data_IF_799037955983
#
_entry.id   IF_799037955983
#
_cell.length_a   1.000
_cell.length_b   1.000
_cell.length_c   1.000
_cell.angle_alpha   90.00
_cell.angle_beta   90.00
_cell.angle_gamma   90.00
#
_symmetry.space_group_name_H-M   'P 1'
#
loop_
_entity.id
_entity.type
_entity.pdbx_description
1 polymer ?
#
# COMPACT_ATOMS: atom_id res chain seq x y z
N UNK A 1 4.93 -9.82 0.12
CA UNK A 1 5.10 -8.58 0.40
C UNK A 1 6.06 -8.40 2.06
N UNK A 2 6.08 -9.11 2.58
CA UNK A 2 6.91 -9.07 3.54
C UNK A 2 8.52 -9.84 3.32
N UNK A 3 8.21 -11.11 2.48
CA UNK A 3 9.38 -11.57 2.57
C UNK A 3 10.33 -10.75 1.27
N UNK A 4 9.80 -9.30 0.92
CA UNK A 4 10.49 -8.33 0.20
C UNK A 4 11.65 -7.72 0.75
N UNK A 5 11.42 -7.54 2.02
CA UNK A 5 11.94 -6.75 3.01
C UNK A 5 13.94 -7.41 2.81
N UNK A 6 14.57 -6.15 2.64
CA UNK A 6 15.82 -6.58 2.73
C UNK A 6 16.78 -6.82 4.10
N UNK A 7 16.17 -6.05 5.06
CA UNK A 7 16.82 -6.67 5.92
C UNK A 7 16.02 -6.59 7.78
N UNK A 8 16.64 -7.12 8.37
CA UNK A 8 16.02 -7.32 9.98
C UNK A 8 15.09 -5.68 10.44
N UNK A 9 16.06 -4.61 9.90
CA UNK A 9 15.51 -3.56 10.55
C UNK A 9 13.94 -3.19 10.04
N UNK A 10 14.28 -3.10 8.41
CA UNK A 10 12.54 -3.06 7.82
C UNK A 10 11.50 -3.78 8.15
N UNK A 11 12.17 -5.18 8.65
CA UNK A 11 10.74 -6.11 9.17
C UNK A 11 10.59 -5.79 10.54
N UNK A 12 11.60 -5.46 11.56
CA UNK A 12 11.20 -4.89 13.05
C UNK A 12 10.27 -3.49 12.95
N UNK A 13 10.85 -2.74 11.41
CA UNK A 13 9.93 -1.16 11.70
C UNK A 13 8.67 -1.56 11.23
N UNK A 14 8.32 -2.57 10.48
CA UNK A 14 7.31 -2.86 10.26
C UNK A 14 6.27 -3.66 11.24
N UNK A 15 6.95 -4.54 12.13
CA UNK A 15 6.21 -5.16 13.37
C UNK A 15 5.67 -4.35 13.82
N UNK A 16 6.46 -2.80 14.22
CA UNK A 16 5.95 -2.13 14.82
C UNK A 16 4.96 -1.41 14.73
N UNK A 17 4.60 -0.93 13.66
CA UNK A 17 3.64 -0.36 13.01
C UNK A 17 2.84 -0.93 12.83
N UNK A 18 2.76 -2.10 12.89
CA UNK A 18 1.43 -2.94 12.35
C UNK A 18 1.23 -3.04 13.71
N UNK A 19 1.76 -3.33 14.80
CA UNK A 19 1.11 -3.24 16.55
C UNK A 19 0.82 -1.94 16.50
N UNK A 20 0.95 -0.74 16.40
CA UNK A 20 0.48 0.50 16.41
C UNK A 20 -0.99 0.47 15.45
N UNK A 21 -1.06 -0.58 14.44
CA UNK A 21 -2.47 0.08 13.70
C UNK A 21 -3.20 -0.72 14.70
N UNK A 22 -3.14 -2.21 14.90
CA UNK A 22 -3.88 -2.83 15.74
C UNK A 22 -4.12 -2.34 17.24
N UNK A 23 -4.08 -1.19 17.29
CA UNK A 23 -4.33 -0.84 18.67
C UNK A 23 -5.04 0.16 18.23
N UNK A 24 -5.30 0.81 17.12
CA UNK A 24 -6.32 1.84 17.08
C UNK A 24 -7.83 1.21 16.47
N UNK A 25 -8.79 2.80 16.77
CA UNK A 25 -9.76 1.90 16.87
C UNK A 25 -10.19 1.82 14.82
N UNK A 26 -11.40 2.00 14.52
CA UNK A 26 -11.70 1.28 13.07
C UNK A 26 -12.00 3.05 12.28
N UNK A 27 -12.15 3.43 13.01
CA UNK A 27 -12.08 4.83 12.38
C UNK A 27 -10.88 5.52 12.14
N UNK A 28 -9.95 5.27 12.83
CA UNK A 28 -8.75 5.71 12.69
C UNK A 28 -8.14 4.90 11.49
N UNK A 29 -8.25 3.41 11.53
CA UNK A 29 -7.81 2.87 10.34
C UNK A 29 -8.25 3.17 9.12
N UNK A 30 -9.75 3.36 8.80
CA UNK A 30 -10.34 3.89 7.59
C UNK A 30 -9.79 5.40 6.92
N UNK A 31 -9.42 6.14 8.10
CA UNK A 31 -8.70 7.81 8.03
C UNK A 31 -7.60 7.62 7.53
N UNK A 32 -6.52 6.67 8.13
CA UNK A 32 -5.03 6.14 7.89
C UNK A 32 -5.27 5.66 6.35
N UNK A 33 -5.96 4.49 5.78
CA UNK A 33 -6.55 4.01 4.87
C UNK A 33 -6.38 5.24 3.10
N UNK A 34 -7.56 5.97 3.58
CA UNK A 34 -7.73 7.69 3.18
C UNK A 34 -6.47 7.84 2.45
N UNK A 35 -5.89 8.69 3.73
CA UNK A 35 -4.39 9.09 3.95
C UNK A 35 -3.50 8.62 2.56
N UNK A 36 -3.56 7.08 3.08
CA UNK A 36 -1.98 6.57 1.96
C UNK A 36 -3.16 6.45 0.41
N UNK A 37 -4.42 6.89 0.13
CA UNK A 37 -5.28 7.02 -1.44
C UNK A 37 -5.29 5.57 -2.15
N UNK A 38 -5.17 4.72 -1.00
CA UNK A 38 -5.76 2.86 -1.53
C UNK A 38 -7.23 2.72 -1.14
N UNK A 39 -7.56 2.17 -2.37
CA UNK A 39 -9.14 1.86 -1.89
C UNK A 39 -9.71 1.03 -0.74
N UNK A 40 -10.57 1.49 -0.16
CA UNK A 40 -10.87 0.35 1.19
C UNK A 40 -12.28 -0.61 0.65
N UNK A 41 -11.78 -1.67 1.22
CA UNK A 41 -12.61 -2.69 0.95
C UNK A 41 -13.99 -2.29 2.30
N UNK A 42 -15.20 -1.83 1.63
CA UNK A 42 -16.18 -1.72 2.39
C UNK A 42 -16.79 -2.42 3.27
N UNK A 43 -16.59 -3.79 3.11
CA UNK A 43 -16.96 -4.68 3.95
C UNK A 43 -15.71 -5.07 5.01
N UNK A 44 -14.99 -4.75 5.28
CA UNK A 44 -13.50 -5.20 5.69
C UNK A 44 -14.14 -4.55 7.24
N UNK A 45 -14.08 -5.81 8.11
CA UNK A 45 -13.62 -5.62 9.67
C UNK A 45 -12.39 -5.21 10.04
N UNK A 46 -12.22 -4.63 11.21
CA UNK A 46 -11.11 -4.27 11.73
C UNK A 46 -9.66 -5.49 11.34
N UNK A 47 -9.80 -6.15 11.47
CA UNK A 47 -8.61 -7.13 11.00
C UNK A 47 -8.40 -7.05 9.43
N UNK A 48 -9.32 -6.83 8.79
CA UNK A 48 -9.55 -6.72 6.97
C UNK A 48 -8.32 -5.63 6.45
N UNK A 49 -8.99 -4.62 7.41
CA UNK A 49 -8.23 -3.13 7.52
C UNK A 49 -7.20 -3.27 7.94
N UNK A 50 -6.85 -3.91 8.88
CA UNK A 50 -5.51 -4.16 9.34
C UNK A 50 -4.41 -4.86 8.19
N UNK A 51 -4.98 -6.00 8.16
CA UNK A 51 -4.14 -6.58 7.07
C UNK A 51 -4.18 -5.70 5.85
N UNK A 52 -4.67 -5.25 4.67
CA UNK A 52 -4.70 -4.29 3.98
C UNK A 52 -3.38 -3.31 4.40
N UNK A 53 -3.65 -2.55 5.83
CA UNK A 53 -2.68 -1.39 6.16
C UNK A 53 -1.03 -2.03 6.06
N UNK A 54 -1.12 -3.07 6.48
CA UNK A 54 0.18 -4.04 6.54
C UNK A 54 0.65 -4.20 5.61
N UNK A 55 -0.01 -4.29 4.31
CA UNK A 55 0.47 -4.80 2.86
C UNK A 55 1.02 -3.63 2.04
N UNK A 56 0.27 -2.53 2.50
CA UNK A 56 0.45 -1.39 2.31
C UNK A 56 1.95 -0.20 2.98
N UNK A 57 2.11 -0.55 4.15
CA UNK A 57 3.31 -0.23 5.26
C UNK A 57 4.51 -1.59 4.22
N UNK A 58 3.94 -2.39 4.10
CA UNK A 58 5.45 -3.21 3.07
C UNK A 58 6.19 -2.49 1.95
N UNK A 59 4.97 -2.31 1.19
CA UNK A 59 5.30 -1.75 -0.19
C UNK A 59 6.12 -0.38 0.47
N UNK A 60 5.35 0.87 1.55
CA UNK A 60 6.62 1.82 1.55
C UNK A 60 7.93 1.36 2.32
N UNK A 61 8.19 0.20 3.08
CA UNK A 61 8.87 -0.17 3.72
C UNK A 61 10.08 -0.99 2.55
N UNK A 62 9.67 -1.38 1.90
CA UNK A 62 10.64 -2.63 0.73
C UNK A 62 11.40 -1.45 -0.40
N UNK A 63 12.32 -2.29 -0.65
CA UNK A 63 13.60 -1.55 -1.35
C UNK A 63 12.75 -1.19 -2.22
N UNK A 64 13.24 -0.13 -3.13
CA UNK A 64 13.19 0.62 -4.65
C UNK A 64 12.80 -0.22 -5.55
N UNK A 65 14.08 -1.30 -5.96
CA UNK A 65 14.04 -1.85 -6.42
C UNK A 65 12.60 -3.29 -6.55
N UNK A 66 12.60 -3.68 -5.19
CA UNK A 66 11.67 -4.85 -4.98
C UNK A 66 9.96 -3.74 -5.51
N UNK A 67 10.20 -2.98 -5.05
CA UNK A 67 9.12 -1.89 -5.44
C UNK A 67 8.85 -1.93 -6.79
N UNK A 68 9.41 -1.87 -7.83
CA UNK A 68 9.52 -1.98 -9.15
C UNK A 68 8.93 -2.97 -9.77
N UNK A 69 9.81 -4.32 -9.17
CA UNK A 69 9.67 -5.85 -9.66
C UNK A 69 7.90 -5.72 -9.50
N UNK A 70 7.37 -5.61 -8.39
CA UNK A 70 6.15 -5.66 -8.08
C UNK A 70 4.83 -4.82 -8.86
N UNK A 71 5.62 -3.68 -9.17
CA UNK A 71 4.74 -3.16 -10.32
C UNK A 71 4.98 -3.59 -11.68
N UNK A 72 5.88 -4.31 -12.06
CA UNK A 72 5.99 -4.99 -13.09
C UNK A 72 5.01 -6.25 -13.34
N UNK A 73 5.24 -7.03 -12.12
CA UNK A 73 4.63 -8.33 -11.93
C UNK A 73 3.18 -7.67 -12.41
N UNK A 74 2.52 -6.80 -11.40
CA UNK A 74 1.26 -6.51 -11.51
C UNK A 74 0.97 -5.83 -12.74
N UNK A 75 1.70 -5.45 -13.83
CA UNK A 75 1.50 -4.98 -15.16
C UNK A 75 1.33 -3.12 -15.13
N UNK A 76 2.03 -2.81 -13.73
CA UNK A 76 1.77 -1.28 -14.04
C UNK A 76 2.71 -0.68 -14.57
N UNK A 77 2.64 0.59 -15.29
CA UNK A 77 3.41 1.01 -16.16
C UNK A 77 4.49 1.72 -15.20
N UNK A 78 5.51 1.10 -14.47
CA UNK A 78 6.66 1.45 -13.96
C UNK A 78 7.73 1.45 -14.56
N UNK A 79 8.12 2.79 -14.85
CA UNK A 79 9.73 3.36 -15.53
C UNK A 79 10.88 3.61 -14.95
N UNK A 80 11.96 3.18 -15.58
CA UNK A 80 13.07 3.49 -14.87
C UNK A 80 13.75 4.70 -13.94
N UNK A 81 12.88 5.63 -13.83
CA UNK A 81 13.54 6.65 -13.35
C UNK A 81 12.23 7.03 -12.39
N UNK A 82 11.44 6.61 -12.15
CA UNK A 82 10.23 6.98 -10.60
C UNK A 82 10.75 6.92 -9.28
N UNK A 83 10.41 7.85 -8.60
CA UNK A 83 10.71 7.72 -7.32
C UNK A 83 9.64 6.98 -6.76
N UNK A 84 10.06 6.34 -5.44
CA UNK A 84 8.60 5.92 -4.66
C UNK A 84 7.77 6.00 -4.77
N UNK A 85 7.27 7.51 -4.22
CA UNK A 85 6.16 7.81 -4.33
C UNK A 85 5.29 7.84 -5.39
N UNK A 86 5.97 7.98 -6.94
CA UNK A 86 4.83 7.32 -8.10
C UNK A 86 4.84 6.18 -8.01
N UNK A 87 5.11 5.07 -7.95
CA UNK A 87 5.27 3.38 -7.54
C UNK A 87 4.21 3.59 -6.66
N UNK A 88 4.36 4.08 -5.53
CA UNK A 88 3.27 3.68 -4.47
C UNK A 88 2.30 4.01 -5.21
N UNK A 89 1.65 5.38 -5.83
CA UNK A 89 0.55 5.87 -6.40
C UNK A 89 0.31 5.08 -7.05
N UNK A 90 0.75 4.33 -8.52
CA UNK A 90 0.47 3.11 -9.12
C UNK A 90 0.08 2.20 -8.67
N UNK A 91 0.86 1.81 -7.10
CA UNK A 91 0.10 0.75 -6.43
C UNK A 91 -1.33 1.19 -5.92
N UNK A 92 -1.46 2.54 -5.32
CA UNK A 92 -2.98 3.04 -4.87
C UNK A 92 -3.97 2.74 -5.96
N UNK A 93 -3.82 3.16 -7.09
CA UNK A 93 -4.41 3.52 -8.26
C UNK A 93 -5.16 1.98 -9.04
N UNK A 94 -3.79 1.19 -8.65
CA UNK A 94 -4.17 -0.33 -8.95
C UNK A 94 -5.35 -1.03 -8.37
N UNK A 95 -5.06 -0.17 -6.83
CA UNK A 95 -6.12 -1.04 -5.70
C UNK A 95 -7.98 -0.71 -6.19
N UNK A 96 -7.64 0.64 -6.88
CA UNK A 96 -9.09 0.91 -6.85
C UNK A 96 -8.90 0.80 -8.26
N UNK A 97 -8.77 0.29 -9.36
CA UNK A 97 -8.99 -0.57 -10.17
C UNK A 97 -9.48 -1.96 -9.99
N UNK A 98 -8.84 -2.49 -9.11
CA UNK A 98 -9.23 -4.00 -8.88
C UNK A 98 -10.63 -4.02 -8.52
N UNK A 99 -10.97 -2.91 -7.85
CA UNK A 99 -12.21 -2.39 -7.15
C UNK A 99 -13.68 -2.24 -8.56
N UNK A 100 -13.09 -2.21 -9.62
CA UNK A 100 -13.92 -1.58 -10.93
C UNK A 100 -13.89 0.13 -11.17
N UNK A 101 -13.17 1.00 -10.02
CA UNK A 101 -12.75 2.34 -10.14
C UNK A 101 -11.44 2.41 -10.58
N UNK A 102 -11.23 3.27 -11.75
CA UNK A 102 -10.35 3.55 -12.61
C UNK A 102 -10.32 4.87 -12.15
N UNK A 103 -9.05 4.82 -11.16
CA UNK A 103 -8.98 6.67 -10.81
C UNK A 103 -7.69 7.27 -11.15
N UNK A 104 -7.08 6.42 -11.87
CA UNK A 104 -6.14 7.05 -13.18
C UNK A 104 -6.67 7.59 -14.55
N UNK A 105 -7.99 7.32 -14.84
CA UNK A 105 -8.32 8.32 -15.64
C UNK A 105 -9.67 9.54 -15.00
N UNK A 106 -9.45 9.96 -14.00
CA UNK A 106 -10.30 10.60 -13.45
C UNK A 106 -9.43 11.91 -13.49
N UNK A 107 -10.27 13.29 -14.23
CA UNK A 107 -8.93 14.16 -14.51
C UNK A 107 -9.56 15.26 -12.69
N UNK A 108 -7.72 15.62 -12.66
CA UNK A 108 -7.24 15.40 -11.44
C UNK A 108 -8.44 16.68 -10.32
N UNK A 109 -8.84 16.05 -9.28
CA UNK A 109 -8.90 17.15 -8.30
C UNK A 109 -8.28 18.51 -7.68
#
# INVERSE_FOLDING_TARGET
PVERLADLEQASRLLRQVAELERRSLAELKNEYKRRGFAPDAHSTKEGIVKSLTEVLAFEEMPLSSLRELCKERQLPAKGDQRRADLLQLLAANSWKARGIPVDRLPSF
#
